data_IF_726664064453
#
_entry.id   IF_726664064453
#
_cell.length_a   1.000
_cell.length_b   1.000
_cell.length_c   1.000
_cell.angle_alpha   90.00
_cell.angle_beta   90.00
_cell.angle_gamma   90.00
#
_symmetry.space_group_name_H-M   'P 1'
#
loop_
_entity.id
_entity.type
_entity.pdbx_description
1 polymer ?
#
# COMPACT_ATOMS: atom_id res chain seq x y z
N UNK A 1 -29.15 -13.69 19.47
CA UNK A 1 -28.40 -13.13 20.10
C UNK A 1 -27.06 -13.93 18.73
N UNK A 2 -26.68 -13.08 17.60
CA UNK A 2 -25.99 -13.01 17.12
C UNK A 2 -25.43 -12.11 16.61
N UNK A 3 -23.59 -11.84 16.70
CA UNK A 3 -23.11 -12.36 15.90
C UNK A 3 -21.67 -12.51 16.56
N UNK A 4 -20.58 -12.66 17.08
CA UNK A 4 -19.09 -12.60 17.37
C UNK A 4 -18.45 -11.46 16.81
N UNK A 5 -17.75 -11.38 17.98
CA UNK A 5 -17.21 -9.75 17.80
C UNK A 5 -15.67 -10.11 16.99
N UNK A 6 -15.32 -9.61 15.89
CA UNK A 6 -14.16 -9.63 15.12
C UNK A 6 -13.31 -8.97 15.33
N UNK A 7 -12.36 -9.34 14.97
CA UNK A 7 -10.81 -9.34 15.78
C UNK A 7 -9.97 -8.18 14.74
N UNK A 8 -10.12 -7.93 13.62
CA UNK A 8 -9.77 -7.24 11.86
C UNK A 8 -11.00 -7.19 11.03
N UNK A 9 -10.67 -6.39 10.36
CA UNK A 9 -11.77 -5.87 9.16
C UNK A 9 -10.91 -5.71 8.43
N UNK A 10 -10.89 -6.29 6.96
CA UNK A 10 -10.25 -6.44 5.63
C UNK A 10 -11.12 -5.65 5.05
N UNK A 11 -10.73 -4.42 3.77
CA UNK A 11 -11.23 -3.86 3.42
C UNK A 11 -10.69 -3.99 2.13
N UNK A 12 -10.94 -4.68 0.59
CA UNK A 12 -10.57 -5.19 -0.46
C UNK A 12 -11.65 -3.88 -1.24
N UNK A 13 -10.06 -2.96 -1.90
CA UNK A 13 -10.74 -1.76 -2.87
C UNK A 13 -10.91 -2.75 -4.23
N UNK A 14 -11.87 -2.13 -5.43
CA UNK A 14 -12.19 -2.74 -6.09
C UNK A 14 -11.13 -2.30 -7.21
N UNK A 15 -10.79 -3.28 -8.04
CA UNK A 15 -9.44 -2.57 -9.86
C UNK A 15 -8.65 -1.82 -9.16
N UNK A 16 -8.26 -0.56 -9.33
CA UNK A 16 -8.04 0.66 -9.56
C UNK A 16 -8.04 1.40 -8.43
N UNK A 17 -8.89 1.27 -7.48
CA UNK A 17 -9.64 1.99 -6.36
C UNK A 17 -8.27 2.73 -5.65
N UNK A 18 -8.27 4.12 -5.55
CA UNK A 18 -7.12 4.49 -4.67
C UNK A 18 -7.52 4.32 -3.24
N UNK A 19 -6.19 3.95 -2.27
CA UNK A 19 -6.59 3.63 -1.00
C UNK A 19 -6.46 5.18 -0.41
N UNK A 20 -6.29 5.93 -0.35
CA UNK A 20 -6.08 7.12 0.57
C UNK A 20 -7.50 7.62 0.57
N UNK A 21 -8.98 7.81 0.55
CA UNK A 21 -9.88 7.87 0.82
C UNK A 21 -10.37 6.59 2.11
N UNK A 22 -10.38 5.83 1.20
CA UNK A 22 -10.46 4.14 2.42
C UNK A 22 -9.51 4.79 3.59
N UNK A 23 -8.23 4.86 3.56
CA UNK A 23 -7.45 5.49 4.64
C UNK A 23 -7.53 6.66 5.46
N UNK A 24 -8.08 7.72 4.76
CA UNK A 24 -8.62 8.95 5.88
C UNK A 24 -9.51 8.30 6.36
N UNK A 25 -10.73 7.79 5.92
CA UNK A 25 -11.90 7.80 7.28
C UNK A 25 -11.55 7.16 8.57
N UNK A 26 -10.11 6.47 8.47
CA UNK A 26 -9.72 6.07 9.63
C UNK A 26 -9.36 6.88 10.73
N UNK A 27 -9.06 8.20 10.13
CA UNK A 27 -8.17 9.46 11.18
C UNK A 27 -9.31 10.71 11.20
N UNK A 28 -10.25 11.00 10.23
CA UNK A 28 -11.24 11.43 9.99
C UNK A 28 -12.63 11.60 10.73
N UNK A 29 -12.93 10.28 9.95
CA UNK A 29 -14.59 10.04 10.89
C UNK A 29 -13.98 9.27 12.83
N UNK A 30 -14.75 10.13 13.45
CA UNK A 30 -14.76 10.17 14.74
C UNK A 30 -15.19 9.10 15.24
N UNK A 31 -16.36 8.10 14.67
CA UNK A 31 -16.66 7.43 15.08
C UNK A 31 -16.29 5.40 14.89
N UNK A 32 -15.79 5.95 13.44
CA UNK A 32 -14.69 4.85 13.10
C UNK A 32 -13.20 5.11 13.86
N UNK A 33 -12.72 6.00 13.61
CA UNK A 33 -11.49 5.90 14.51
C UNK A 33 -11.73 5.45 16.16
N UNK A 34 -12.99 6.30 16.94
CA UNK A 34 -12.67 5.42 18.54
C UNK A 34 -12.69 4.40 18.65
N UNK A 35 -13.11 3.35 17.33
CA UNK A 35 -13.16 1.72 17.59
C UNK A 35 -12.63 0.94 16.78
N UNK A 36 -11.47 1.68 15.97
CA UNK A 36 -10.65 0.77 14.92
C UNK A 36 -9.51 1.73 14.95
N UNK A 37 -8.44 0.96 14.44
CA UNK A 37 -6.88 1.65 13.99
C UNK A 37 -6.76 0.82 12.47
N UNK A 38 -6.01 1.85 11.76
CA UNK A 38 -5.55 1.50 10.32
C UNK A 38 -4.25 0.83 11.03
N UNK A 39 -4.26 -0.77 10.45
CA UNK A 39 -3.21 -1.67 10.74
C UNK A 39 -2.08 -1.00 10.06
N UNK A 40 -1.98 -1.86 8.39
CA UNK A 40 -1.65 -1.55 7.44
C UNK A 40 -2.22 -1.80 5.89
N UNK A 41 -1.74 -0.92 5.05
CA UNK A 41 -1.96 -1.10 3.73
C UNK A 41 -1.30 -1.74 3.15
N UNK A 42 -2.05 -2.80 2.37
CA UNK A 42 -1.24 -3.89 2.03
C UNK A 42 -1.59 -4.27 -0.26
N UNK A 43 -0.55 -4.25 -0.70
CA UNK A 43 -0.73 -4.34 -2.08
C UNK A 43 -0.14 -5.12 -2.37
N UNK A 44 -0.74 -6.23 -3.70
CA UNK A 44 -0.71 -7.29 -4.41
C UNK A 44 -0.02 -7.03 -5.32
N UNK A 45 1.53 -7.54 -5.88
CA UNK A 45 1.82 -7.02 -7.28
C UNK A 45 2.18 -8.25 -8.05
N UNK A 46 1.89 -8.34 -9.19
CA UNK A 46 2.56 -9.12 -10.41
C UNK A 46 3.63 -8.83 -10.95
N UNK A 47 4.52 -9.79 -9.81
CA UNK A 47 6.30 -9.55 -10.87
C UNK A 47 6.62 -10.18 -11.95
N UNK A 48 5.36 -10.50 -13.08
CA UNK A 48 5.76 -10.80 -14.06
C UNK A 48 5.51 -9.73 -15.18
N UNK A 49 4.19 -8.89 -14.43
CA UNK A 49 3.91 -7.80 -15.51
C UNK A 49 4.16 -6.11 -15.06
N UNK A 50 4.42 -6.13 -13.89
CA UNK A 50 4.86 -4.93 -13.44
C UNK A 50 5.63 -3.97 -14.38
N UNK A 51 6.95 -4.28 -14.19
CA UNK A 51 7.45 -3.66 -15.44
C UNK A 51 6.97 -2.95 -16.61
N UNK A 52 6.22 -3.41 -17.06
CA UNK A 52 5.54 -3.27 -18.38
C UNK A 52 4.32 -2.62 -18.50
N UNK A 53 3.76 -2.06 -17.16
CA UNK A 53 2.85 -1.82 -16.81
C UNK A 53 2.72 -0.37 -15.53
N UNK A 54 3.59 -0.52 -14.88
CA UNK A 54 3.54 0.62 -14.02
C UNK A 54 3.63 1.77 -14.34
N UNK A 55 4.32 2.57 -15.25
CA UNK A 55 4.29 3.74 -15.65
C UNK A 55 3.16 3.98 -16.56
N UNK A 56 2.52 3.27 -16.60
CA UNK A 56 1.37 3.61 -18.13
C UNK A 56 -0.18 3.74 -16.76
N UNK A 57 0.19 3.28 -15.21
CA UNK A 57 -1.55 2.92 -14.63
C UNK A 57 -0.37 3.49 -13.47
N UNK A 58 -1.08 4.73 -13.18
CA UNK A 58 -1.21 6.25 -12.34
C UNK A 58 -1.48 5.59 -10.96
N UNK A 59 -2.62 5.31 -11.01
CA UNK A 59 -3.31 4.36 -9.76
C UNK A 59 -2.49 3.17 -9.22
N UNK A 60 -2.11 2.52 -9.91
CA UNK A 60 -1.22 1.46 -9.53
C UNK A 60 0.35 2.09 -8.74
N UNK A 61 0.56 2.58 -9.22
CA UNK A 61 1.96 4.14 -8.47
C UNK A 61 1.39 4.04 -7.06
N UNK A 62 0.27 4.65 -6.95
CA UNK A 62 -0.43 5.42 -5.53
C UNK A 62 -0.36 4.35 -4.89
N UNK A 63 -0.72 3.10 -5.31
CA UNK A 63 -1.11 1.79 -4.44
C UNK A 63 0.15 1.47 -4.47
N UNK A 64 1.07 1.28 -4.85
CA UNK A 64 2.41 1.20 -4.21
C UNK A 64 2.98 2.03 -3.22
N UNK A 65 2.81 3.56 -3.70
CA UNK A 65 3.60 4.37 -2.95
C UNK A 65 2.95 4.36 -1.50
N UNK A 66 1.52 4.18 -1.29
CA UNK A 66 0.46 3.88 0.33
C UNK A 66 1.22 2.69 0.92
N UNK A 67 1.52 1.57 0.16
CA UNK A 67 1.39 0.84 0.94
C UNK A 67 2.42 0.13 1.78
N UNK A 68 1.92 -0.53 2.80
CA UNK A 68 3.12 -0.83 4.35
C UNK A 68 3.81 -2.04 3.68
N UNK A 69 2.90 -2.63 3.54
CA UNK A 69 3.24 -4.36 2.70
C UNK A 69 3.25 -4.77 1.76
N UNK A 70 3.90 -4.81 0.41
CA UNK A 70 3.85 -4.91 -0.62
C UNK A 70 4.23 -6.91 -0.74
N UNK A 71 3.22 -7.34 -1.01
CA UNK A 71 3.11 -9.21 -1.93
C UNK A 71 3.37 -8.88 -3.32
N UNK A 72 4.89 -9.15 -3.70
CA UNK A 72 5.39 -9.51 -4.68
C UNK A 72 4.85 -11.19 -5.14
N UNK A 73 4.33 -11.35 -5.92
CA UNK A 73 3.90 -12.54 -6.54
C UNK A 73 3.90 -12.97 -7.34
N UNK A 74 4.18 -14.14 -7.82
CA UNK A 74 4.15 -14.99 -9.14
C UNK A 74 5.68 -14.76 -9.68
N UNK A 75 6.27 -14.75 -8.15
CA UNK A 75 7.95 -14.75 -8.86
C UNK A 75 8.65 -15.96 -9.28
N UNK A 76 8.05 -16.95 -9.23
CA UNK A 76 7.94 -18.34 -10.03
C UNK A 76 8.41 -17.97 -11.28
N UNK A 77 7.85 -17.19 -12.20
CA UNK A 77 7.37 -16.64 -13.68
C UNK A 77 8.54 -15.53 -14.13
N UNK A 78 9.25 -15.43 -12.91
CA UNK A 78 10.51 -14.33 -13.56
C UNK A 78 11.63 -14.74 -13.15
N UNK A 79 12.54 -14.59 -14.04
CA UNK A 79 14.34 -14.71 -13.68
C UNK A 79 14.76 -14.21 -12.19
N UNK A 80 15.72 -14.38 -11.48
CA UNK A 80 16.72 -13.27 -10.21
C UNK A 80 16.68 -12.14 -11.08
N UNK A 81 17.01 -12.12 -12.25
CA UNK A 81 17.65 -10.71 -12.78
C UNK A 81 16.03 -9.85 -13.09
N UNK A 82 15.30 -10.43 -13.53
CA UNK A 82 13.66 -9.21 -13.68
C UNK A 82 13.18 -9.13 -12.89
N UNK A 83 13.38 -10.19 -11.30
CA UNK A 83 12.81 -10.06 -10.10
C UNK A 83 13.79 -9.12 -9.38
N UNK A 84 14.73 -8.94 -9.22
CA UNK A 84 15.88 -7.57 -8.64
C UNK A 84 15.31 -6.31 -9.49
N UNK A 85 14.95 -6.09 -10.70
CA UNK A 85 14.64 -5.29 -11.51
C UNK A 85 13.41 -4.58 -10.93
N UNK A 86 12.05 -5.21 -10.65
CA UNK A 86 10.79 -5.54 -10.20
C UNK A 86 11.13 -4.63 -8.73
N UNK A 87 11.97 -5.44 -8.08
CA UNK A 87 11.84 -5.11 -6.64
C UNK A 87 12.92 -3.33 -6.47
N UNK A 88 13.72 -3.35 -7.67
CA UNK A 88 14.66 -2.12 -7.84
C UNK A 88 13.22 -0.44 -7.91
N UNK A 89 12.10 -1.18 -8.74
CA UNK A 89 11.46 -0.19 -9.27
C UNK A 89 10.34 -0.19 -8.37
N UNK A 90 9.91 -1.24 -7.42
CA UNK A 90 9.04 -0.77 -6.43
C UNK A 90 9.72 0.16 -5.36
N UNK A 91 11.11 -0.40 -4.78
CA UNK A 91 11.67 0.84 -4.13
C UNK A 91 12.23 2.38 -4.63
N UNK A 92 11.97 2.07 -5.73
CA UNK A 92 11.85 3.38 -6.27
C UNK A 92 10.70 4.64 -5.93
N UNK A 93 9.48 3.64 -6.02
CA UNK A 93 8.38 4.61 -5.36
C UNK A 93 8.48 4.79 -4.26
N UNK A 94 8.78 3.21 -3.62
CA UNK A 94 8.16 3.42 -1.88
C UNK A 94 9.03 2.53 -1.72
N UNK A 95 10.26 3.75 -1.02
CA UNK A 95 11.75 3.27 -0.05
C UNK A 95 11.15 2.14 1.45
N UNK A 96 10.17 2.45 1.62
CA UNK A 96 9.88 2.13 3.17
C UNK A 96 8.91 0.74 3.35
N UNK A 97 8.83 0.65 1.72
CA UNK A 97 7.67 -0.83 1.95
C UNK A 97 8.87 -2.21 2.00
N UNK A 98 7.85 -2.84 3.06
CA UNK A 98 8.05 -4.49 3.37
C UNK A 98 7.64 -5.19 1.82
N UNK A 99 8.79 -5.89 1.20
CA UNK A 99 8.31 -6.60 -0.08
C UNK A 99 8.34 -7.69 0.48
N UNK A 100 7.78 -8.61 0.51
CA UNK A 100 7.36 -10.23 0.56
C UNK A 100 6.55 -11.09 -0.61
N UNK A 101 8.29 -12.23 -1.10
CA UNK A 101 7.86 -12.63 -2.29
C UNK A 101 7.39 -13.69 -2.01
N UNK A 102 6.44 -14.16 -2.82
CA UNK A 102 5.33 -15.54 -2.70
C UNK A 102 5.22 -15.88 -4.31
N UNK A 103 4.37 -17.07 -3.77
CA UNK A 103 4.16 -17.84 -5.70
C UNK A 103 2.60 -17.66 -4.85
N UNK A 104 1.39 -17.86 -5.88
CA UNK A 104 0.06 -17.98 -5.55
C UNK A 104 -0.53 -16.91 -4.28
N UNK A 105 0.35 -16.09 -3.56
CA UNK A 105 0.08 -15.41 -2.40
C UNK A 105 0.19 -16.02 -1.10
N UNK A 106 0.99 -17.03 -1.62
CA UNK A 106 1.54 -17.86 -0.08
C UNK A 106 2.34 -17.08 0.96
N UNK A 107 1.42 -16.60 1.90
CA UNK A 107 2.41 -15.74 2.87
C UNK A 107 1.72 -15.68 3.89
N UNK A 108 2.34 -16.20 5.43
CA UNK A 108 1.73 -16.28 6.60
C UNK A 108 1.20 -14.92 7.25
N UNK A 109 0.02 -15.27 7.33
CA UNK A 109 -1.29 -14.02 7.92
C UNK A 109 -0.30 -13.29 8.95
N UNK A 110 0.47 -13.65 9.80
CA UNK A 110 0.86 -13.07 10.52
C UNK A 110 2.72 -11.74 10.35
N UNK A 111 2.46 -11.87 9.34
CA UNK A 111 3.61 -11.32 8.82
C UNK A 111 2.27 -10.18 7.63
N UNK A 112 1.33 -10.01 7.86
CA UNK A 112 0.68 -9.22 6.37
C UNK A 112 -0.38 -8.42 7.93
N UNK A 113 -1.16 -9.14 8.39
CA UNK A 113 -1.76 -8.88 9.45
C UNK A 113 -1.24 -8.19 11.20
N UNK A 114 -1.84 -7.30 11.95
CA UNK A 114 -1.66 -7.32 12.75
C UNK A 114 -0.35 -6.45 13.29
N UNK A 115 0.33 -5.54 12.21
CA UNK A 115 1.70 -5.31 11.98
C UNK A 115 1.65 -3.52 12.72
N UNK A 116 0.71 -3.02 12.48
CA UNK A 116 1.01 -1.67 13.11
C UNK A 116 1.50 -0.95 12.38
N UNK A 117 1.75 -0.93 10.89
CA UNK A 117 2.82 -0.51 10.14
C UNK A 117 2.31 0.36 9.33
N UNK A 118 1.23 1.27 9.16
CA UNK A 118 0.60 2.08 8.56
C UNK A 118 1.36 3.61 9.62
N UNK A 119 2.24 3.99 9.28
CA UNK A 119 2.22 5.18 9.56
C UNK A 119 1.23 7.01 9.03
N UNK A 120 1.07 7.19 10.07
CA UNK A 120 0.73 8.59 9.03
C UNK A 120 1.31 9.59 8.38
N UNK A 121 2.77 9.60 9.84
CA UNK A 121 3.25 10.98 9.19
C UNK A 121 4.33 10.78 7.93
N UNK A 122 4.83 9.53 7.28
CA UNK A 122 5.01 8.88 6.11
C UNK A 122 3.50 9.08 4.97
N UNK A 123 2.55 8.87 5.22
CA UNK A 123 1.52 9.35 4.38
C UNK A 123 1.57 10.98 4.14
N UNK A 124 1.35 11.96 5.26
CA UNK A 124 1.67 13.00 5.63
C UNK A 124 2.60 13.98 4.53
N UNK A 125 3.77 13.24 4.64
CA UNK A 125 5.33 13.62 3.71
C UNK A 125 4.72 13.24 2.17
N UNK A 126 4.50 12.23 1.93
CA UNK A 126 3.58 12.51 0.62
C UNK A 126 2.71 13.19 -0.01
N UNK A 127 1.45 13.20 0.66
CA UNK A 127 -0.15 13.77 0.68
C UNK A 127 0.02 14.69 1.71
N UNK A 128 0.59 15.88 2.09
CA UNK A 128 -0.32 16.90 3.10
C UNK A 128 -1.24 17.24 3.12
N UNK A 129 -1.82 17.16 2.19
CA UNK A 129 -3.00 17.69 2.45
C UNK A 129 -4.10 16.24 2.97
N UNK A 130 -3.49 15.48 3.18
CA UNK A 130 -3.96 13.62 3.16
C UNK A 130 -5.50 13.88 4.20
N UNK A 131 -5.48 14.58 5.41
CA UNK A 131 -6.30 14.69 6.15
C UNK A 131 -7.46 15.97 5.89
N UNK A 132 -7.40 16.92 4.65
CA UNK A 132 -8.04 17.30 4.51
C UNK A 132 -9.68 17.01 3.20
N UNK A 133 -10.38 16.98 4.27
CA UNK A 133 -11.71 15.79 3.98
C UNK A 133 -12.70 16.55 3.04
N UNK A 134 -12.33 17.24 1.99
CA UNK A 134 -12.74 18.38 1.06
C UNK A 134 -12.45 17.98 -0.63
N UNK A 135 -11.03 16.97 -1.04
CA UNK A 135 -10.66 17.39 -2.22
C UNK A 135 -11.10 15.80 -2.89
N UNK A 136 -11.50 16.38 -3.80
CA UNK A 136 -11.79 14.92 -5.10
C UNK A 136 -10.41 15.18 -5.50
N UNK A 137 -9.33 14.13 -5.08
CA UNK A 137 -7.91 13.67 -5.27
C UNK A 137 -7.52 14.21 -6.72
N UNK A 138 -6.81 15.40 -7.11
CA UNK A 138 -6.75 15.45 -8.43
C UNK A 138 -5.45 14.85 -8.41
N UNK A 139 -5.09 13.60 -9.17
CA UNK A 139 -4.15 12.51 -9.15
C UNK A 139 -2.85 13.50 -9.43
N UNK A 140 -1.60 13.90 -9.12
CA UNK A 140 -0.47 14.19 -9.11
C UNK A 140 0.16 13.38 -10.33
N UNK A 141 0.66 13.80 -11.36
CA UNK A 141 0.87 13.01 -12.53
C UNK A 141 2.47 12.29 -12.24
N UNK A 142 2.79 12.14 -11.07
CA UNK A 142 4.46 11.82 -11.23
C UNK A 142 4.57 11.67 -9.73
N UNK A 143 3.83 10.36 -8.76
CA UNK A 143 4.19 9.78 -7.90
C UNK A 143 5.91 9.38 -7.84
N UNK A 144 6.58 9.97 -6.87
CA UNK A 144 8.47 9.74 -6.66
C UNK A 144 8.16 10.12 -5.23
N UNK A 145 9.50 9.00 -4.52
CA UNK A 145 9.37 9.34 -3.17
C UNK A 145 11.05 9.84 -3.25
N UNK A 146 11.30 10.51 -2.19
CA UNK A 146 12.62 11.15 -1.92
C UNK A 146 13.03 10.76 -0.21
N UNK A 147 14.26 10.06 0.23
CA UNK A 147 14.82 9.87 1.41
C UNK A 147 15.84 10.77 1.84
N UNK A 148 16.00 11.67 2.62
CA UNK A 148 17.21 12.62 3.12
C UNK A 148 17.70 12.03 4.30
N UNK A 149 18.75 11.52 4.47
CA UNK A 149 19.68 11.39 6.10
C UNK A 149 20.55 12.69 6.22
N UNK A 150 20.09 13.06 7.38
CA UNK A 150 21.16 14.29 7.82
C UNK A 150 21.90 13.81 8.87
N UNK A 151 23.02 14.02 8.82
CA UNK A 151 24.34 13.48 10.16
C UNK A 151 23.66 14.50 10.97
#
# INVERSE_FOLDING_TARGET
>A
RRKDRFDAILVETTGLADPAPVAQTFFVDDDVRQKTKLDAIITVVDAKHLLGEIDRAHEAQEQLAFADIVILNKTDLVTAKELAAVEARIQKINPTATIKHTTRCDVPLDQVLNRGAFDLDRVLEIEPDFLDGDHEHEHDDHVTSFSLVTE
#
